data_IF_403374293171
#
_entry.id   IF_403374293171
#
_cell.length_a   1.000
_cell.length_b   1.000
_cell.length_c   1.000
_cell.angle_alpha   90.00
_cell.angle_beta   90.00
_cell.angle_gamma   90.00
#
_symmetry.space_group_name_H-M   'P 1'
#
loop_
_entity.id
_entity.type
_entity.pdbx_description
1 polymer ?
#
# COMPACT_ATOMS: atom_id res chain seq x y z
N UNK A 1 -26.05 2.84 -13.17
CA UNK A 1 -24.98 2.35 -13.62
C UNK A 1 -23.75 3.00 -12.75
N UNK A 2 -22.69 2.09 -12.35
CA UNK A 2 -21.24 2.50 -11.79
C UNK A 2 -20.47 3.43 -12.91
N UNK A 3 -20.04 4.70 -12.82
CA UNK A 3 -19.51 5.52 -13.78
C UNK A 3 -17.83 5.52 -13.01
N UNK A 4 -16.96 5.62 -13.56
CA UNK A 4 -15.47 6.33 -12.81
C UNK A 4 -15.94 7.30 -11.61
N UNK A 5 -16.36 7.91 -12.46
CA UNK A 5 -16.50 9.11 -11.37
C UNK A 5 -17.71 8.82 -10.13
N UNK A 6 -18.30 7.54 -10.07
CA UNK A 6 -18.71 7.03 -8.74
C UNK A 6 -17.95 6.71 -8.12
N UNK A 7 -17.06 5.80 -8.37
CA UNK A 7 -16.09 4.86 -7.87
C UNK A 7 -15.36 6.27 -7.30
N UNK A 8 -14.51 7.42 -8.08
CA UNK A 8 -13.91 8.31 -7.46
C UNK A 8 -14.30 8.80 -5.94
N UNK A 9 -15.77 9.20 -6.10
CA UNK A 9 -16.85 9.76 -4.88
C UNK A 9 -16.84 8.15 -3.65
N UNK A 10 -16.87 7.54 -4.15
CA UNK A 10 -16.51 6.48 -3.33
C UNK A 10 -15.55 6.08 -2.56
N UNK A 11 -14.17 6.27 -3.31
CA UNK A 11 -13.03 6.12 -2.52
C UNK A 11 -12.43 7.39 -1.88
N UNK A 12 -13.26 8.46 -2.17
CA UNK A 12 -13.19 9.53 -1.36
C UNK A 12 -13.41 9.64 0.01
N UNK A 13 -14.94 8.79 0.06
CA UNK A 13 -15.95 8.58 1.32
C UNK A 13 -14.84 7.84 1.87
N UNK A 14 -14.29 6.57 1.57
CA UNK A 14 -13.80 5.58 2.02
C UNK A 14 -12.50 5.79 2.71
N UNK A 15 -12.14 7.06 2.21
CA UNK A 15 -10.43 7.37 3.01
C UNK A 15 -11.27 8.30 4.31
N UNK A 16 -12.73 9.59 3.39
CA UNK A 16 -12.23 9.91 5.26
C UNK A 16 -13.33 9.01 6.18
N UNK A 17 -13.69 8.09 5.82
CA UNK A 17 -14.10 7.27 7.26
C UNK A 17 -13.37 6.70 7.71
N UNK A 18 -12.37 6.27 6.92
CA UNK A 18 -11.23 5.45 7.65
C UNK A 18 -10.19 6.15 8.12
N UNK A 19 -9.98 7.74 7.94
CA UNK A 19 -9.03 8.61 8.72
C UNK A 19 -9.69 9.32 9.87
N UNK A 20 -11.14 8.85 9.90
CA UNK A 20 -12.18 9.27 11.62
C UNK A 20 -12.43 7.85 12.11
N UNK A 21 -12.42 6.75 11.04
CA UNK A 21 -12.31 5.96 12.45
C UNK A 21 -10.87 5.48 13.58
N UNK A 22 -9.84 6.03 12.94
CA UNK A 22 -8.64 6.10 13.19
C UNK A 22 -8.59 7.33 14.46
N UNK A 23 -8.48 8.67 14.53
CA UNK A 23 -9.49 9.38 15.20
C UNK A 23 -10.12 8.80 16.21
N UNK A 24 -11.14 8.41 15.95
CA UNK A 24 -11.81 8.19 17.21
C UNK A 24 -10.63 7.08 17.98
N UNK A 25 -10.65 5.85 17.42
CA UNK A 25 -10.02 4.45 17.67
C UNK A 25 -8.86 5.48 18.81
N UNK A 26 -8.24 6.50 18.23
CA UNK A 26 -6.88 6.89 18.82
C UNK A 26 -7.33 7.63 20.12
N UNK A 27 -8.37 8.48 20.25
CA UNK A 27 -9.11 9.29 21.32
C UNK A 27 -9.67 8.42 22.56
N UNK A 28 -10.29 7.28 22.05
CA UNK A 28 -10.55 5.90 22.85
C UNK A 28 -9.51 5.30 23.35
N UNK A 29 -8.64 5.26 22.56
CA UNK A 29 -7.10 4.42 23.13
C UNK A 29 -6.89 4.94 24.30
N UNK A 30 -6.30 6.54 24.25
CA UNK A 30 -5.79 7.65 24.83
C UNK A 30 -6.73 8.01 26.01
N UNK A 31 -8.02 8.09 25.67
CA UNK A 31 -8.96 7.96 26.77
C UNK A 31 -9.09 7.03 27.75
N UNK A 32 -8.86 5.66 27.37
CA UNK A 32 -9.01 3.85 28.31
C UNK A 32 -7.86 4.36 29.23
N UNK A 33 -6.06 4.91 28.77
CA UNK A 33 -5.24 4.94 29.45
C UNK A 33 -5.18 6.57 30.16
N UNK A 34 -5.59 7.44 29.76
CA UNK A 34 -6.02 8.71 30.63
C UNK A 34 -6.83 8.36 31.75
N UNK A 35 -7.73 6.93 31.81
CA UNK A 35 -8.86 6.95 32.64
C UNK A 35 -7.88 5.80 33.69
N UNK A 36 -6.73 4.78 33.24
CA UNK A 36 -6.56 3.94 34.09
C UNK A 36 -5.04 4.72 34.94
N UNK A 37 -4.58 5.63 34.67
CA UNK A 37 -3.22 6.39 34.98
C UNK A 37 -4.22 7.42 35.95
N UNK A 38 -5.07 7.71 35.79
CA UNK A 38 -5.55 8.78 36.54
C UNK A 38 -4.87 10.21 36.27
N UNK A 39 -4.43 10.48 34.88
CA UNK A 39 -3.53 11.41 34.67
C UNK A 39 -4.58 12.15 33.44
N UNK A 40 -4.99 12.90 32.78
CA UNK A 40 -5.78 13.74 31.89
C UNK A 40 -4.82 14.06 31.11
N UNK A 41 -3.05 14.58 31.53
CA UNK A 41 -2.17 14.97 30.07
C UNK A 41 -2.27 13.70 29.34
N UNK A 42 -2.72 12.43 29.31
CA UNK A 42 -2.51 11.27 28.61
C UNK A 42 -3.37 12.04 27.45
N UNK A 43 -4.78 11.84 27.79
CA UNK A 43 -5.71 12.47 26.69
C UNK A 43 -5.42 13.65 25.97
N UNK A 44 -4.77 14.59 26.90
CA UNK A 44 -4.47 15.89 25.81
C UNK A 44 -3.39 15.47 24.77
N UNK A 45 -2.36 14.72 25.38
CA UNK A 45 -1.29 14.26 24.39
C UNK A 45 -1.97 13.03 23.30
N UNK A 46 -2.64 12.34 23.66
CA UNK A 46 -3.50 11.26 22.77
C UNK A 46 -3.92 12.61 21.77
N UNK A 47 -4.34 13.39 21.81
CA UNK A 47 -5.63 13.73 21.35
C UNK A 47 -4.61 14.89 20.15
N UNK A 48 -4.04 15.78 20.41
CA UNK A 48 -2.63 16.31 19.90
C UNK A 48 -1.94 15.18 18.93
N UNK A 49 -1.79 13.87 19.16
CA UNK A 49 -1.08 13.02 18.50
C UNK A 49 -1.75 12.72 17.82
N UNK A 50 -3.22 12.73 17.61
CA UNK A 50 -4.47 12.32 17.06
C UNK A 50 -4.56 13.28 15.48
N UNK A 51 -4.88 13.94 16.07
CA UNK A 51 -4.66 15.26 14.40
C UNK A 51 -3.12 15.27 14.03
N UNK A 52 -2.16 15.35 14.82
CA UNK A 52 -0.70 15.38 14.36
C UNK A 52 -0.83 14.29 13.20
N UNK A 53 -1.09 12.97 13.59
CA UNK A 53 -1.32 11.40 12.94
C UNK A 53 -2.26 11.22 11.68
N UNK A 54 -3.49 12.20 11.79
CA UNK A 54 -4.63 12.60 10.58
C UNK A 54 -3.92 13.55 9.13
N UNK A 55 -2.99 14.66 10.41
CA UNK A 55 -3.19 15.30 9.09
C UNK A 55 -1.53 15.00 8.55
N UNK A 56 -0.53 14.70 9.49
CA UNK A 56 0.77 13.93 8.70
C UNK A 56 0.23 12.63 7.87
N UNK A 57 -0.60 11.95 7.95
CA UNK A 57 -0.99 10.39 7.11
C UNK A 57 -1.63 11.17 5.34
N UNK A 58 -2.35 12.27 5.47
CA UNK A 58 -2.81 12.68 4.50
C UNK A 58 -1.98 14.19 3.36
N UNK A 59 -1.09 14.77 4.16
CA UNK A 59 -0.60 15.51 4.06
C UNK A 59 1.24 15.02 3.27
N UNK A 60 1.84 13.75 4.00
CA UNK A 60 2.75 13.44 3.74
C UNK A 60 3.10 11.92 3.59
N UNK A 61 1.95 10.88 3.34
CA UNK A 61 1.99 9.74 3.35
C UNK A 61 2.80 9.06 2.14
N UNK A 62 2.53 10.02 0.90
CA UNK A 62 3.76 9.53 -0.33
C UNK A 62 5.35 9.53 -0.04
N UNK A 63 5.11 10.72 0.48
CA UNK A 63 6.96 11.18 1.12
C UNK A 63 7.17 9.44 1.74
N UNK A 64 6.42 9.51 3.01
CA UNK A 64 6.90 8.25 3.62
C UNK A 64 7.02 6.64 3.01
N UNK A 65 6.37 6.50 2.04
CA UNK A 65 5.90 5.44 1.17
C UNK A 65 7.39 5.30 0.30
N UNK A 66 8.02 6.49 -0.39
CA UNK A 66 8.76 6.46 -1.54
C UNK A 66 9.95 6.55 -0.51
N UNK A 67 10.17 6.89 0.40
CA UNK A 67 11.50 7.00 1.40
C UNK A 67 11.46 5.10 2.05
N UNK A 68 10.28 4.70 2.74
CA UNK A 68 10.32 3.18 2.81
C UNK A 68 10.52 2.44 2.04
N UNK A 69 10.50 2.29 0.49
CA UNK A 69 10.58 1.79 -0.82
C UNK A 69 12.40 2.17 -0.79
N UNK A 70 12.59 2.78 -0.94
CA UNK A 70 14.43 3.39 -1.28
C UNK A 70 14.18 4.06 -2.53
N UNK A 71 13.12 4.59 -3.19
CA UNK A 71 12.67 4.73 -4.45
C UNK A 71 13.73 6.38 -4.64
N UNK A 72 14.10 6.27 -5.60
CA UNK A 72 14.61 7.92 -6.17
C UNK A 72 14.26 8.63 -7.47
N UNK A 73 13.99 9.75 -7.42
CA UNK A 73 13.43 10.38 -8.34
C UNK A 73 14.56 10.64 -9.03
N UNK A 74 13.72 10.40 -10.65
CA UNK A 74 14.55 10.70 -12.24
C UNK A 74 13.77 11.56 -12.94
N UNK A 75 14.51 12.26 -13.77
CA UNK A 75 13.89 12.72 -14.96
C UNK A 75 14.21 12.67 -15.96
N UNK A 76 13.40 13.55 -16.97
CA UNK A 76 12.79 12.80 -18.87
C UNK A 76 14.73 12.70 -19.00
N UNK A 77 15.68 13.27 -19.12
CA UNK A 77 17.16 12.92 -19.47
C UNK A 77 17.60 11.64 -18.69
N UNK A 78 17.49 11.28 -17.79
CA UNK A 78 18.15 9.78 -17.21
C UNK A 78 17.24 9.13 -17.63
N UNK A 79 15.76 8.61 -18.00
CA UNK A 79 14.99 7.74 -18.07
C UNK A 79 13.59 8.08 -19.19
N UNK A 80 14.40 8.73 -20.57
CA UNK A 80 13.57 9.43 -21.72
C UNK A 80 12.20 8.06 -22.04
N UNK A 81 12.31 6.91 -21.97
CA UNK A 81 11.75 6.16 -22.69
C UNK A 81 10.41 5.99 -21.60
N UNK A 82 10.82 5.90 -20.58
CA UNK A 82 9.96 5.68 -19.25
C UNK A 82 8.83 6.94 -19.27
N UNK A 83 9.36 7.72 -19.25
CA UNK A 83 8.96 9.41 -19.64
C UNK A 83 7.59 9.85 -20.72
N UNK A 84 8.41 9.21 -21.43
CA UNK A 84 7.20 9.47 -22.73
C UNK A 84 5.87 8.50 -23.16
N UNK A 85 6.54 7.07 -22.14
CA UNK A 85 5.46 6.08 -21.97
C UNK A 85 3.93 6.54 -21.36
N UNK A 86 4.76 7.10 -19.98
CA UNK A 86 3.60 7.99 -18.63
C UNK A 86 3.55 8.99 -19.15
N UNK A 87 3.73 9.89 -20.03
CA UNK A 87 3.77 11.19 -21.14
C UNK A 87 2.22 10.43 -21.52
N UNK A 88 2.48 9.71 -22.07
CA UNK A 88 1.66 9.25 -23.77
C UNK A 88 0.07 8.84 -22.96
N UNK A 89 0.64 8.07 -21.86
CA UNK A 89 -0.76 7.46 -21.46
C UNK A 89 -1.39 8.70 -20.32
N UNK A 90 -0.61 9.36 -19.34
CA UNK A 90 -1.28 10.52 -18.83
C UNK A 90 -2.07 11.52 -19.61
N UNK A 91 -1.55 12.14 -20.93
CA UNK A 91 -2.05 12.69 -21.85
C UNK A 91 -3.62 12.40 -22.04
N UNK A 92 -3.49 10.78 -22.45
CA UNK A 92 -4.68 9.89 -22.90
C UNK A 92 -5.53 9.97 -21.63
N UNK A 93 -4.93 9.65 -20.86
CA UNK A 93 -6.04 9.63 -19.36
C UNK A 93 -7.02 10.54 -18.70
N UNK A 94 -6.36 12.21 -19.47
CA UNK A 94 -6.39 13.24 -18.89
C UNK A 94 -6.23 13.45 -17.46
N UNK A 95 -4.78 13.01 -17.39
CA UNK A 95 -4.02 12.96 -15.90
C UNK A 95 -2.77 14.27 -15.98
N UNK A 96 -2.88 14.82 -15.40
CA UNK A 96 -1.46 15.33 -14.93
C UNK A 96 -0.09 14.31 -14.72
N UNK A 97 0.80 15.02 -15.42
CA UNK A 97 2.24 13.59 -15.14
C UNK A 97 1.92 13.51 -13.53
N UNK A 98 2.18 12.37 -13.12
CA UNK A 98 2.92 11.92 -12.27
C UNK A 98 4.53 12.06 -12.11
N UNK A 99 4.94 12.54 -10.89
CA UNK A 99 6.05 12.52 -10.70
C UNK A 99 7.14 10.57 -10.33
N UNK A 100 8.18 10.63 -11.07
CA UNK A 100 8.66 9.33 -11.85
C UNK A 100 9.76 9.19 -10.71
N UNK A 101 9.98 8.01 -9.81
CA UNK A 101 11.03 7.39 -9.13
C UNK A 101 10.92 5.89 -9.65
N UNK A 102 12.44 5.47 -9.52
CA UNK A 102 13.57 4.42 -9.29
C UNK A 102 13.20 3.83 -8.88
N UNK A 103 13.21 2.56 -8.17
CA UNK A 103 13.81 1.91 -7.17
C UNK A 103 15.10 0.87 -7.60
N UNK A 104 16.13 0.72 -7.21
CA UNK A 104 17.25 -0.04 -7.71
C UNK A 104 16.85 -1.91 -6.88
N UNK A 105 15.78 -2.40 -7.37
CA UNK A 105 15.86 -3.83 -7.23
C UNK A 105 15.46 -4.42 -8.54
N UNK A 106 16.32 -5.62 -8.44
CA UNK A 106 15.96 -6.70 -9.70
C UNK A 106 14.82 -7.13 -9.93
N UNK A 107 13.76 -7.18 -8.53
CA UNK A 107 12.54 -7.50 -8.91
C UNK A 107 11.58 -6.97 -9.17
N UNK A 108 10.89 -7.44 -10.42
CA UNK A 108 10.11 -6.44 -11.15
C UNK A 108 9.03 -6.47 -10.74
N UNK A 109 8.64 -5.28 -10.28
CA UNK A 109 7.66 -4.44 -9.92
C UNK A 109 7.54 -3.23 -9.92
N UNK A 110 5.77 -2.74 -10.07
CA UNK A 110 5.77 -0.87 -9.84
C UNK A 110 4.60 -0.56 -8.65
N UNK A 111 4.40 0.23 -8.27
CA UNK A 111 2.97 1.24 -7.70
C UNK A 111 3.32 2.41 -7.71
N UNK A 112 1.64 2.87 -8.10
CA UNK A 112 1.10 4.34 -7.68
C UNK A 112 1.74 4.79 -6.02
N UNK A 113 1.45 6.30 -5.89
CA UNK A 113 1.59 6.65 -4.70
C UNK A 113 1.18 8.03 -4.68
N UNK A 114 0.28 8.22 -3.82
CA UNK A 114 -0.27 10.19 -3.73
C UNK A 114 -1.58 10.48 -3.26
N UNK A 115 -2.08 12.04 -2.73
CA UNK A 115 -2.87 12.48 -2.24
C UNK A 115 -4.48 12.96 -3.14
N UNK A 116 -3.39 13.07 -4.46
CA UNK A 116 -4.57 13.33 -5.12
C UNK A 116 -3.92 13.30 -6.73
N UNK A 117 -4.31 13.73 -7.23
CA UNK A 117 -3.85 13.50 -8.98
C UNK A 117 -2.85 14.31 -9.42
N UNK A 118 -2.95 15.64 -8.85
CA UNK A 118 -1.78 16.87 -8.90
C UNK A 118 -0.24 16.72 -8.39
N UNK A 119 -0.53 15.59 -7.16
CA UNK A 119 0.61 15.11 -6.62
C UNK A 119 0.55 13.41 -6.50
N UNK A 120 0.39 12.88 -7.98
CA UNK A 120 0.63 11.64 -7.65
C UNK A 120 2.29 10.95 -8.13
N UNK A 121 2.48 9.92 -7.48
CA UNK A 121 3.92 9.42 -7.92
C UNK A 121 3.64 7.79 -8.49
N UNK A 122 4.57 7.78 -9.36
CA UNK A 122 4.52 6.32 -9.98
C UNK A 122 6.15 5.90 -9.43
N UNK A 123 6.40 4.79 -9.33
CA UNK A 123 7.96 3.93 -8.99
C UNK A 123 7.61 2.78 -9.90
N UNK A 124 8.93 2.64 -10.23
CA UNK A 124 9.03 1.30 -11.00
C UNK A 124 10.89 0.72 -10.78
N UNK A 125 10.46 -0.41 -10.71
CA UNK A 125 11.89 -1.18 -10.39
C UNK A 125 12.93 -1.19 -11.42
N UNK A 126 14.38 -1.60 -11.23
CA UNK A 126 14.71 -1.90 -12.17
C UNK A 126 14.70 -3.14 -13.11
N UNK A 127 14.63 -3.81 -12.29
CA UNK A 127 13.49 -4.79 -12.80
C UNK A 127 12.29 -5.33 -13.64
N UNK A 128 12.15 -4.14 -13.47
CA UNK A 128 10.72 -4.42 -13.65
C UNK A 128 11.32 -3.59 -15.69
N UNK A 129 11.89 -2.58 -15.81
CA UNK A 129 11.86 -2.17 -16.91
C UNK A 129 13.13 -2.84 -17.75
N UNK A 130 14.03 -3.68 -16.78
CA UNK A 130 14.76 -5.09 -18.03
C UNK A 130 14.03 -5.66 -18.22
N UNK A 131 12.78 -6.32 -17.38
CA UNK A 131 12.20 -7.61 -17.73
C UNK A 131 11.05 -7.42 -19.15
N UNK A 132 10.32 -6.32 -18.81
CA UNK A 132 9.21 -6.05 -19.72
C UNK A 132 9.43 -5.23 -20.85
N UNK A 133 8.90 -5.84 -21.67
CA UNK A 133 8.53 -4.71 -23.19
C UNK A 133 8.35 -3.58 -23.17
N UNK A 134 8.18 -2.91 -24.41
CA UNK A 134 7.41 -1.86 -24.21
C UNK A 134 5.89 -1.67 -24.19
N UNK A 135 5.06 -2.85 -24.75
CA UNK A 135 4.20 -2.90 -24.88
C UNK A 135 3.49 -3.34 -23.25
N UNK A 136 4.00 -4.36 -22.43
CA UNK A 136 4.00 -4.80 -21.03
C UNK A 136 4.08 -3.63 -20.23
N UNK A 137 5.00 -2.59 -20.16
CA UNK A 137 5.41 -1.68 -19.58
C UNK A 137 4.25 -0.35 -19.08
N UNK A 138 3.85 -0.61 -20.82
CA UNK A 138 3.07 0.48 -20.52
C UNK A 138 1.54 -0.37 -20.46
N UNK A 139 1.13 -1.37 -20.18
CA UNK A 139 0.13 -2.01 -19.91
C UNK A 139 0.50 -2.24 -17.85
N UNK A 140 1.09 -1.66 -17.56
CA UNK A 140 1.39 -1.77 -16.32
C UNK A 140 1.20 -0.50 -15.44
N UNK A 141 2.26 0.64 -16.53
CA UNK A 141 2.19 2.11 -16.14
C UNK A 141 0.41 2.42 -16.26
N UNK A 142 -0.31 1.90 -17.49
CA UNK A 142 -1.44 2.34 -17.69
C UNK A 142 -2.68 1.48 -16.39
N UNK A 143 -2.16 0.68 -16.03
CA UNK A 143 -2.61 0.22 -14.72
C UNK A 143 -2.05 1.04 -13.79
N UNK A 144 -1.53 1.04 -12.98
CA UNK A 144 -1.15 2.30 -11.96
C UNK A 144 -1.57 3.94 -12.48
N UNK A 145 -1.55 4.31 -13.49
CA UNK A 145 -2.32 5.37 -13.91
C UNK A 145 -4.03 5.63 -13.22
N UNK A 146 -4.14 3.96 -14.07
CA UNK A 146 -5.94 3.85 -13.74
C UNK A 146 -6.06 4.42 -12.26
N UNK A 147 -5.26 3.65 -10.78
CA UNK A 147 -5.39 4.47 -9.65
C UNK A 147 -5.29 5.74 -9.13
N UNK A 148 -4.79 6.34 -10.37
CA UNK A 148 -4.61 8.15 -10.02
C UNK A 148 -5.75 8.10 -10.38
N UNK A 149 -6.22 8.23 -11.43
CA UNK A 149 -7.67 8.20 -12.04
C UNK A 149 -8.80 8.36 -11.22
N UNK A 150 -9.12 6.91 -10.51
CA UNK A 150 -9.93 6.40 -9.98
C UNK A 150 -9.66 6.72 -8.73
N UNK A 151 -8.73 7.85 -8.14
CA UNK A 151 -8.17 8.80 -6.94
C UNK A 151 -8.49 7.24 -5.31
N UNK A 152 -8.15 6.34 -5.74
CA UNK A 152 -8.06 5.32 -4.66
C UNK A 152 -6.65 5.30 -4.05
N UNK A 153 -5.74 5.81 -4.62
CA UNK A 153 -4.33 6.35 -4.17
C UNK A 153 -4.15 6.53 -2.86
N UNK A 154 -5.37 7.82 -2.46
CA UNK A 154 -5.06 8.35 -1.07
C UNK A 154 -5.33 7.07 0.37
N UNK A 155 -6.45 6.14 -0.46
CA UNK A 155 -7.20 5.09 0.76
C UNK A 155 -5.38 3.99 1.17
N UNK A 156 -5.15 3.92 -0.09
CA UNK A 156 -3.71 2.72 0.17
C UNK A 156 -3.16 3.48 0.78
N UNK A 157 -2.60 4.83 0.69
CA UNK A 157 -1.29 5.40 1.27
C UNK A 157 -1.34 5.79 2.45
N UNK A 158 -2.86 6.36 2.94
CA UNK A 158 -3.06 6.46 4.36
C UNK A 158 -3.28 5.19 5.56
N UNK A 159 -3.66 4.05 4.73
CA UNK A 159 -3.19 3.05 5.85
C UNK A 159 -1.68 2.19 5.46
N UNK A 160 -0.81 2.55 4.77
CA UNK A 160 0.66 2.68 4.73
C UNK A 160 1.01 3.25 6.18
N UNK A 161 0.67 4.56 6.06
CA UNK A 161 1.61 5.03 7.25
C UNK A 161 0.41 4.90 8.86
N UNK A 162 -0.67 4.42 8.41
CA UNK A 162 -1.22 3.95 9.97
C UNK A 162 -0.49 2.59 10.06
N UNK A 163 -0.64 1.32 9.42
CA UNK A 163 0.04 0.55 9.68
C UNK A 163 1.47 0.34 9.98
N UNK A 164 2.28 1.56 9.58
CA UNK A 164 3.43 1.45 9.85
C UNK A 164 3.87 1.67 10.77
N UNK A 165 3.14 3.15 11.23
CA UNK A 165 3.42 3.39 12.88
C UNK A 165 2.37 2.39 13.67
N UNK A 166 2.08 1.70 13.57
CA UNK A 166 1.27 0.52 14.56
C UNK A 166 1.97 -0.37 14.35
N UNK A 167 3.03 -0.52 13.49
CA UNK A 167 3.88 -1.88 13.64
C UNK A 167 4.86 -1.06 14.54
N UNK A 168 5.65 -0.35 13.70
CA UNK A 168 6.09 0.56 14.96
C UNK A 168 6.60 0.77 16.79
N UNK A 169 5.00 0.86 16.84
CA UNK A 169 4.43 1.00 18.26
C UNK A 169 4.74 -0.32 18.61
N UNK A 170 4.11 -1.70 17.85
CA UNK A 170 3.79 -2.74 18.11
C UNK A 170 6.00 -2.80 18.42
N UNK A 171 6.19 -2.88 17.56
CA UNK A 171 7.74 -3.06 18.07
C UNK A 171 8.65 -2.59 19.48
N UNK A 172 8.54 -1.45 19.40
CA UNK A 172 9.00 -0.97 20.35
C UNK A 172 8.02 -1.24 21.68
N UNK A 173 6.86 -1.81 21.56
CA UNK A 173 6.38 -2.25 23.21
C UNK A 173 6.74 -3.52 23.43
N UNK A 174 7.08 -4.75 22.16
CA UNK A 174 7.58 -5.28 22.67
C UNK A 174 8.62 -5.67 22.95
N UNK A 175 9.53 -5.15 22.47
CA UNK A 175 11.07 -4.87 22.76
C UNK A 175 11.07 -4.61 24.48
N UNK A 176 10.29 -3.58 24.27
CA UNK A 176 10.19 -2.99 26.01
C UNK A 176 9.83 -4.21 26.80
N UNK A 177 8.81 -5.03 26.24
CA UNK A 177 8.41 -6.04 26.97
C UNK A 177 9.16 -6.90 27.42
N UNK A 178 9.94 -7.45 26.33
CA UNK A 178 11.30 -8.32 26.52
C UNK A 178 12.43 -7.75 27.22
N UNK A 179 12.62 -6.56 27.15
CA UNK A 179 13.65 -5.73 28.28
C UNK A 179 13.54 -5.64 29.51
N UNK A 180 12.07 -5.55 30.14
CA UNK A 180 11.88 -4.93 31.01
C UNK A 180 11.25 -6.21 31.94
N UNK A 181 11.32 -7.43 31.44
CA UNK A 181 11.07 -8.34 32.01
C UNK A 181 11.71 -9.27 33.29
N UNK A 182 13.49 -8.49 32.74
CA UNK A 182 14.43 -9.17 33.51
C UNK A 182 14.73 -8.44 34.72
N UNK A 183 14.34 -7.51 35.16
CA UNK A 183 14.15 -6.27 36.28
C UNK A 183 13.32 -6.83 37.02
N UNK A 184 13.50 -7.89 38.39
CA UNK A 184 12.73 -8.08 39.39
C UNK A 184 13.09 -7.26 40.48
N UNK A 185 12.14 -5.80 40.26
CA UNK A 185 11.86 -4.88 41.38
C UNK A 185 10.52 -5.15 41.66
N UNK A 186 10.65 -5.31 43.15
CA UNK A 186 9.51 -5.83 44.12
C UNK A 186 8.17 -4.60 44.37
N UNK A 187 8.39 -3.85 43.21
CA UNK A 187 7.33 -2.32 43.35
C UNK A 187 6.58 -2.70 42.59
N UNK A 188 5.24 -2.91 42.76
CA UNK A 188 4.09 -2.99 41.61
C UNK A 188 3.43 -2.16 40.72
N UNK A 189 4.14 -1.33 40.55
CA UNK A 189 4.20 -0.35 39.03
C UNK A 189 5.22 -0.72 37.63
N UNK A 190 6.02 -1.52 37.85
CA UNK A 190 6.67 -1.96 36.49
C UNK A 190 5.79 -2.77 36.38
N UNK A 191 5.30 -4.04 36.62
CA UNK A 191 4.62 -4.54 35.87
C UNK A 191 3.10 -4.34 35.13
N UNK A 192 2.26 -3.06 35.90
CA UNK A 192 1.74 -2.60 35.16
C UNK A 192 1.40 -2.07 34.21
N UNK A 193 2.77 -1.44 33.35
CA UNK A 193 3.23 -0.85 32.39
C UNK A 193 3.47 -1.80 31.42
N UNK A 194 4.36 -2.55 31.83
CA UNK A 194 4.39 -3.97 30.68
C UNK A 194 3.15 -4.45 30.46
N UNK A 195 2.22 -4.89 31.08
CA UNK A 195 0.87 -5.44 30.77
C UNK A 195 0.37 -4.64 30.09
N UNK A 196 0.17 -3.05 30.29
CA UNK A 196 -0.74 -2.39 29.34
C UNK A 196 -0.02 -1.86 27.92
N UNK A 197 1.78 -2.16 27.86
CA UNK A 197 2.39 -2.15 26.35
C UNK A 197 1.56 -3.44 26.22
N UNK A 198 1.60 -4.58 26.49
CA UNK A 198 1.27 -5.68 26.11
C UNK A 198 -0.11 -6.00 25.12
N UNK A 199 -1.60 -4.95 26.03
CA UNK A 199 -2.76 -4.80 25.73
C UNK A 199 -2.30 -3.75 24.82
N UNK A 200 -1.59 -2.83 24.68
CA UNK A 200 -2.13 -1.71 23.81
C UNK A 200 -0.89 -2.33 22.02
N UNK A 201 -0.41 -3.48 22.07
CA UNK A 201 0.21 -4.22 21.04
C UNK A 201 -0.96 -5.46 20.59
N UNK A 202 -1.79 -5.66 21.41
CA UNK A 202 -2.87 -6.94 21.67
C UNK A 202 -3.80 -6.27 20.65
N UNK A 203 -3.95 -4.96 20.59
CA UNK A 203 -5.32 -4.12 20.13
C UNK A 203 -4.40 -3.21 18.80
N UNK A 204 -3.50 -3.03 18.94
CA UNK A 204 -3.27 -2.38 17.42
C UNK A 204 -3.28 -3.05 16.44
N UNK A 205 -2.38 -4.12 16.66
CA UNK A 205 -2.23 -4.74 15.26
C UNK A 205 -3.40 -5.65 14.63
N UNK A 206 -4.29 -5.93 15.29
CA UNK A 206 -5.93 -6.72 15.04
C UNK A 206 -6.39 -5.12 13.71
N UNK A 207 -6.15 -3.80 15.15
CA UNK A 207 -6.78 -2.89 13.85
C UNK A 207 -6.50 -2.46 13.06
N UNK A 208 -5.06 -2.81 13.43
CA UNK A 208 -4.26 -2.14 11.67
C UNK A 208 -5.07 -2.96 10.44
N UNK A 209 -4.52 -4.50 10.54
CA UNK A 209 -5.00 -5.41 9.88
C UNK A 209 -6.55 -5.34 9.69
N UNK A 210 -7.33 -4.57 10.63
CA UNK A 210 -8.92 -4.09 9.91
C UNK A 210 -8.85 -2.99 9.18
N UNK A 211 -8.30 -2.08 9.57
CA UNK A 211 -8.04 -0.80 8.72
C UNK A 211 -7.72 -0.88 7.04
N UNK A 212 -6.74 -2.06 7.31
CA UNK A 212 -5.99 -2.06 5.56
C UNK A 212 -7.48 -3.27 4.36
N UNK A 213 -7.82 -4.40 5.53
CA UNK A 213 -9.15 -4.76 5.15
C UNK A 213 -10.21 -3.89 4.46
N UNK A 214 -10.66 -3.14 5.34
CA UNK A 214 -11.70 -2.15 4.89
C UNK A 214 -10.85 -1.23 3.67
N UNK A 215 -9.93 -1.03 3.92
CA UNK A 215 -9.27 -0.08 2.94
C UNK A 215 -9.39 -0.97 0.80
N UNK A 216 -8.70 -2.30 1.04
CA UNK A 216 -8.37 -2.50 0.05
C UNK A 216 -9.17 -3.28 -0.76
N UNK A 217 -10.13 -3.09 -1.73
CA UNK A 217 -10.78 -4.18 -2.27
C UNK A 217 -10.49 -5.16 -3.68
N UNK A 218 -10.58 -6.30 -3.91
CA UNK A 218 -10.13 -6.92 -4.86
C UNK A 218 -11.17 -6.37 -6.33
N UNK A 219 -12.13 -5.64 -6.04
CA UNK A 219 -12.89 -5.07 -7.56
C UNK A 219 -12.08 -3.83 -7.91
N UNK A 220 -11.20 -3.17 -6.99
CA UNK A 220 -10.37 -2.12 -7.74
C UNK A 220 -9.51 -2.78 -8.58
N UNK A 221 -8.83 -3.65 -8.16
CA UNK A 221 -8.03 -4.16 -8.99
C UNK A 221 -8.09 -4.62 -10.10
N UNK A 222 -9.67 -5.53 -10.51
CA UNK A 222 -9.95 -6.01 -11.98
C UNK A 222 -10.43 -4.75 -12.43
N UNK A 223 -10.92 -3.34 -11.88
CA UNK A 223 -11.40 -1.99 -12.55
C UNK A 223 -9.91 -1.37 -13.25
N UNK A 224 -8.59 -1.53 -12.26
CA UNK A 224 -7.83 -0.58 -12.47
C UNK A 224 -7.44 -1.93 -13.80
N UNK A 225 -7.25 -2.91 -14.10
CA UNK A 225 -6.78 -3.34 -15.17
C UNK A 225 -7.59 -3.52 -16.16
N UNK A 226 -8.73 -3.37 -16.59
CA UNK A 226 -9.95 -2.82 -17.41
C UNK A 226 -9.66 -1.56 -17.79
N UNK A 227 -9.20 -0.67 -16.72
CA UNK A 227 -9.21 0.81 -17.32
C UNK A 227 -7.91 0.72 -17.47
N UNK A 228 -6.58 0.10 -17.36
CA UNK A 228 -5.52 0.25 -17.89
C UNK A 228 -5.67 -0.25 -19.49
N UNK A 229 -6.32 -1.70 -19.24
CA UNK A 229 -6.31 -2.04 -21.14
C UNK A 229 -7.32 -1.67 -22.18
N UNK A 230 -8.04 -0.41 -21.12
CA UNK A 230 -9.08 0.25 -22.21
C UNK A 230 -8.23 1.47 -22.45
N UNK A 231 -7.34 1.79 -21.68
CA UNK A 231 -6.20 2.76 -21.91
C UNK A 231 -5.24 2.97 -22.89
N UNK A 232 -4.24 1.60 -22.97
CA UNK A 232 -3.47 1.09 -24.17
C UNK A 232 -4.23 0.59 -25.26
N UNK A 233 -5.97 0.00 -25.02
CA UNK A 233 -6.46 -1.17 -25.83
C UNK A 233 -6.23 -1.97 -26.22
N UNK A 234 -4.74 -2.63 -25.61
CA UNK A 234 -4.24 -3.87 -25.33
C UNK A 234 -4.00 -4.95 -24.29
N UNK A 235 -5.16 -5.47 -23.93
CA UNK A 235 -5.38 -6.20 -22.99
C UNK A 235 -3.82 -6.97 -22.86
N UNK A 236 -3.70 -7.82 -23.57
CA UNK A 236 -2.51 -8.97 -23.60
C UNK A 236 -1.35 -8.16 -22.83
N UNK A 237 -0.74 -7.11 -23.08
CA UNK A 237 0.12 -6.58 -22.94
C UNK A 237 0.53 -6.56 -21.35
N UNK A 238 -1.21 -5.95 -20.92
CA UNK A 238 -0.95 -6.23 -19.30
C UNK A 238 -0.92 -7.73 -18.77
N UNK A 239 -1.69 -8.46 -19.81
CA UNK A 239 -2.03 -9.80 -18.79
C UNK A 239 -0.32 -10.90 -19.24
N UNK A 240 0.54 -10.10 -20.26
CA UNK A 240 1.55 -10.93 -20.69
C UNK A 240 2.82 -10.50 -19.16
N UNK A 241 2.70 -8.70 -19.10
CA UNK A 241 3.20 -7.87 -17.49
C UNK A 241 2.91 -8.92 -16.55
N UNK A 242 1.75 -9.15 -15.90
CA UNK A 242 0.92 -10.03 -14.79
C UNK A 242 1.87 -11.48 -14.93
N UNK A 243 1.74 -11.44 -16.08
CA UNK A 243 2.38 -13.64 -16.19
C UNK A 243 4.58 -13.36 -15.89
N UNK A 244 4.48 -12.48 -16.13
CA UNK A 244 6.24 -12.38 -16.34
C UNK A 244 6.79 -12.17 -14.99
N UNK A 245 5.82 -10.88 -13.92
CA UNK A 245 6.15 -10.09 -12.33
C UNK A 245 5.93 -11.51 -11.29
N UNK A 246 4.45 -12.40 -12.24
CA UNK A 246 4.33 -13.34 -10.80
C UNK A 246 5.07 -14.47 -11.20
N UNK A 247 5.43 -14.88 -12.42
CA UNK A 247 6.54 -15.73 -12.21
C UNK A 247 8.34 -15.34 -12.11
N UNK A 248 8.30 -14.34 -11.76
CA UNK A 248 9.71 -13.92 -11.02
C UNK A 248 10.08 -14.65 -9.69
N UNK A 249 10.31 -15.75 -8.82
CA UNK A 249 10.65 -15.17 -7.53
C UNK A 249 11.50 -14.80 -6.79
N UNK A 250 11.87 -13.58 -7.03
CA UNK A 250 12.34 -12.48 -6.34
C UNK A 250 11.29 -12.03 -5.02
N UNK A 251 11.63 -11.92 -4.75
CA UNK A 251 11.28 -10.95 -3.39
C UNK A 251 11.65 -9.26 -3.66
N UNK A 252 11.20 -8.18 -3.85
CA UNK A 252 11.57 -6.87 -3.82
C UNK A 252 12.41 -7.33 -2.46
N UNK A 253 13.61 -6.23 -2.16
CA UNK A 253 14.62 -6.34 -0.99
C UNK A 253 14.06 -5.53 0.01
N UNK A 254 13.59 -4.36 -0.20
CA UNK A 254 13.23 -3.47 0.63
C UNK A 254 11.86 -3.58 0.68
N UNK A 255 10.91 -4.54 0.60
CA UNK A 255 9.68 -4.41 1.31
C UNK A 255 9.24 -4.43 2.42
N UNK A 256 8.20 -3.47 2.59
CA UNK A 256 7.61 -3.52 4.22
C UNK A 256 6.20 -4.46 4.38
N UNK A 257 5.97 -4.74 5.09
CA UNK A 257 4.36 -5.24 5.22
C UNK A 257 3.47 -3.90 4.86
N UNK A 258 3.32 -3.15 5.68
CA UNK A 258 2.82 -1.68 5.35
C UNK A 258 2.72 -1.85 3.61
N UNK A 259 4.02 -1.48 3.26
CA UNK A 259 3.69 -1.40 1.97
C UNK A 259 2.90 -1.97 0.67
N UNK A 260 3.17 -3.68 1.67
CA UNK A 260 3.10 -4.47 0.19
C UNK A 260 1.86 -4.59 -0.29
N UNK A 261 0.78 -4.21 0.04
CA UNK A 261 -0.77 -3.30 -1.01
C UNK A 261 -1.01 -2.68 -1.91
N UNK A 262 0.58 -1.91 -2.05
CA UNK A 262 1.00 -0.89 -3.11
C UNK A 262 1.44 -1.03 -4.17
N UNK A 263 2.01 -2.56 -4.16
CA UNK A 263 2.90 -3.24 -5.17
C UNK A 263 1.41 -4.02 -6.44
N UNK A 264 1.90 -3.43 -7.35
CA UNK A 264 1.24 -4.32 -8.20
C UNK A 264 1.23 -5.81 -8.72
N UNK A 265 2.36 -6.49 -7.77
CA UNK A 265 2.23 -7.52 -7.69
C UNK A 265 2.40 -8.09 -6.15
N UNK A 266 2.35 -8.87 -5.42
CA UNK A 266 3.03 -9.34 -4.22
C UNK A 266 4.43 -9.39 -4.12
N UNK A 267 4.88 -8.43 -3.44
CA UNK A 267 6.38 -7.93 -3.36
C UNK A 267 7.53 -9.34 -2.47
N UNK A 268 6.19 -9.77 -2.05
CA UNK A 268 7.11 -11.00 -0.66
C UNK A 268 7.26 -12.63 -1.98
N UNK A 269 6.38 -12.57 -2.89
CA UNK A 269 6.00 -13.51 -4.09
C UNK A 269 5.91 -14.65 -2.92
N UNK A 270 4.47 -15.21 -2.28
CA UNK A 270 3.89 -16.67 -2.13
C UNK A 270 4.77 -17.50 -3.40
N UNK A 271 5.24 -18.54 -2.20
CA UNK A 271 5.58 -19.55 -2.91
C UNK A 271 7.03 -19.61 -3.62
N UNK A 272 8.01 -18.50 -3.32
CA UNK A 272 9.80 -19.27 -3.63
C UNK A 272 9.73 -20.59 -2.57
N UNK A 273 10.19 -21.62 -3.68
CA UNK A 273 10.66 -22.57 -3.39
C UNK A 273 12.10 -22.87 -2.11
N UNK A 274 12.29 -21.95 -1.52
CA UNK A 274 13.46 -21.97 -0.57
C UNK A 274 12.69 -21.63 0.96
N UNK A 275 12.80 -23.44 1.54
CA UNK A 275 12.14 -23.81 2.74
C UNK A 275 12.69 -22.62 3.98
N UNK A 276 12.24 -21.56 3.84
CA UNK A 276 12.19 -20.64 4.74
C UNK A 276 10.87 -20.17 5.02
N UNK A 277 10.27 -20.78 6.05
CA UNK A 277 9.40 -19.96 7.01
C UNK A 277 8.08 -19.03 5.90
N UNK A 278 7.22 -20.29 6.40
CA UNK A 278 5.62 -19.96 6.56
C UNK A 278 5.53 -18.12 6.31
N UNK A 279 4.76 -17.67 5.80
CA UNK A 279 4.44 -16.59 5.47
C UNK A 279 3.52 -16.53 6.92
N UNK A 280 3.89 -15.65 8.09
CA UNK A 280 3.25 -14.82 9.19
C UNK A 280 1.69 -14.57 8.82
N UNK A 281 0.78 -15.09 9.49
CA UNK A 281 -0.82 -15.32 9.28
C UNK A 281 -1.11 -13.62 9.28
N UNK A 282 -0.21 -12.78 9.87
CA UNK A 282 -0.21 -11.48 9.97
C UNK A 282 -0.02 -10.84 8.01
N UNK A 283 1.14 -11.36 7.82
CA UNK A 283 1.50 -11.21 6.15
C UNK A 283 0.32 -11.77 5.33
N UNK A 284 -0.33 -12.60 5.77
CA UNK A 284 -1.60 -13.65 4.83
C UNK A 284 -2.85 -12.66 4.69
N UNK A 285 -3.16 -11.49 5.68
CA UNK A 285 -3.85 -11.25 6.15
C UNK A 285 -3.73 -9.72 5.13
N UNK A 286 -2.66 -9.46 4.95
CA UNK A 286 -2.26 -8.15 4.12
C UNK A 286 -2.04 -8.80 2.56
N UNK A 287 -2.18 -9.77 2.10
CA UNK A 287 -2.26 -10.15 1.17
C UNK A 287 -3.98 -10.33 -0.16
N UNK A 288 -3.62 -8.89 -0.44
CA UNK A 288 -5.64 -8.31 -0.65
C UNK A 288 -5.67 -8.15 -2.28
N UNK A 289 -4.52 -8.64 -3.14
CA UNK A 289 -4.42 -9.12 -4.84
C UNK A 289 -5.37 -10.67 -4.82
N UNK A 290 -6.47 -10.04 -5.76
CA UNK A 290 -6.92 -11.51 -6.55
C UNK A 290 -5.84 -12.16 -6.72
N UNK A 291 -5.83 -13.56 -7.25
CA UNK A 291 -5.29 -14.70 -8.23
C UNK A 291 -4.62 -14.04 -9.40
N UNK A 292 -3.69 -14.30 -9.22
CA UNK A 292 -2.73 -13.49 -11.08
C UNK A 292 -3.71 -14.28 -12.01
N UNK A 293 -4.11 -15.62 -11.55
CA UNK A 293 -4.79 -16.71 -13.33
C UNK A 293 -5.79 -15.71 -13.55
N UNK A 294 -6.32 -15.20 -12.54
CA UNK A 294 -7.98 -14.71 -12.32
C UNK A 294 -8.00 -13.46 -13.30
N UNK A 295 -6.82 -12.72 -12.41
CA UNK A 295 -6.72 -11.07 -13.49
C UNK A 295 -6.59 -11.75 -15.13
N UNK A 296 -5.39 -12.49 -15.16
CA UNK A 296 -5.10 -13.10 -16.81
C UNK A 296 -6.08 -12.82 -17.53
N UNK A 297 -6.61 -13.93 -16.98
CA UNK A 297 -8.15 -15.22 -17.78
C UNK A 297 -8.89 -13.71 -17.89
N UNK A 298 -9.29 -12.85 -17.23
CA UNK A 298 -10.20 -11.47 -17.18
C UNK A 298 -9.56 -11.00 -18.55
N UNK A 299 -8.43 -10.71 -18.55
CA UNK A 299 -7.89 -9.38 -19.17
C UNK A 299 -8.07 -10.04 -20.66
N UNK A 300 -7.47 -11.81 -21.15
CA UNK A 300 -7.75 -12.14 -21.90
C UNK A 300 -9.16 -12.00 -22.71
N UNK A 301 -10.30 -12.23 -21.56
CA UNK A 301 -11.38 -12.48 -22.78
C UNK A 301 -11.91 -11.06 -22.43
N UNK A 302 -11.22 -10.00 -22.58
CA UNK A 302 -11.46 -7.99 -23.13
C UNK A 302 -10.97 -8.36 -24.24
N UNK A 303 -10.15 -9.69 -24.85
CA UNK A 303 -9.75 -9.16 -26.70
C UNK A 303 -10.58 -10.00 -27.60
N UNK A 304 -10.89 -9.23 -28.34
CA UNK A 304 -12.09 -10.00 -28.79
C UNK A 304 -11.55 -11.26 -29.76
N UNK A 305 -10.19 -11.27 -30.18
CA UNK A 305 -9.90 -12.58 -31.07
C UNK A 305 -9.93 -13.78 -30.34
N UNK A 306 -9.85 -13.97 -28.79
CA UNK A 306 -10.25 -15.25 -28.19
C UNK A 306 -11.19 -15.71 -28.07
N UNK A 307 -12.92 -14.97 -28.60
CA UNK A 307 -14.13 -15.57 -27.76
C UNK A 307 -14.40 -16.00 -29.48
N UNK A 308 -13.82 -17.12 -30.26
CA UNK A 308 -14.39 -17.14 -31.66
C UNK A 308 -13.42 -18.39 -32.06
N UNK A 309 -13.32 -19.51 -30.87
CA UNK A 309 -13.98 -20.67 -30.75
C UNK A 309 -14.36 -21.74 -30.36
#
# INVERSE_FOLDING_TARGET
>A
MATIYTHASANIRKTWLLLSLLFVFLIGFFWVLSYVWQNPAILWFGAILAIVMNVASYWFSDKFVIALAGARPVDARQMPELYRIVENLAITAGLPMPKLYVIQDPSPNAFATGRNPKHAVVAVTTGLMERLDRTELEGVIAHELSHIGNRDMLISTVVVVVAGIISILSDFFLRMSFFGGMRNDREGRGGGILMLIAIAGAILAPFAALLIRLAISRRREYLADASGALLTRYPEGLALALAKIAGDPRPVRNAHSATAHLYFENPYKADAPTGRKKTPWLVSLFMTHPPVEDRIKALRSMNPVTGAE
#
